data_IF_249161170335
#
_entry.id   IF_249161170335
#
_cell.length_a   1.000
_cell.length_b   1.000
_cell.length_c   1.000
_cell.angle_alpha   90.00
_cell.angle_beta   90.00
_cell.angle_gamma   90.00
#
_symmetry.space_group_name_H-M   'P 1'
#
loop_
_entity.id
_entity.type
_entity.pdbx_description
1 polymer ?
#
# COMPACT_ATOMS: atom_id res chain seq x y z
N UNK A 1 -46.58 -8.07 -22.97
CA UNK A 1 -46.60 -8.84 -21.67
C UNK A 1 -45.95 -9.56 -21.52
N UNK A 2 -45.53 -9.44 -20.51
CA UNK A 2 -44.73 -10.76 -19.43
C UNK A 2 -43.41 -10.53 -19.77
N UNK A 3 -42.67 -9.61 -19.38
CA UNK A 3 -42.10 -10.15 -18.26
C UNK A 3 -40.65 -10.97 -17.86
N UNK A 4 -39.07 -10.49 -18.22
CA UNK A 4 -37.99 -10.49 -17.39
C UNK A 4 -37.09 -11.65 -16.93
N UNK A 5 -36.26 -11.87 -17.23
CA UNK A 5 -34.87 -12.39 -16.01
C UNK A 5 -33.48 -11.99 -15.96
N UNK A 6 -33.56 -11.44 -15.21
CA UNK A 6 -32.00 -10.72 -15.18
C UNK A 6 -30.97 -11.71 -14.62
N UNK A 7 -29.68 -11.73 -14.91
CA UNK A 7 -28.95 -11.79 -14.08
C UNK A 7 -27.33 -10.49 -13.89
N UNK A 8 -27.52 -10.28 -12.61
CA UNK A 8 -26.23 -9.14 -12.83
C UNK A 8 -25.18 -9.99 -12.05
N UNK A 9 -24.14 -9.36 -12.53
CA UNK A 9 -22.83 -10.02 -11.73
C UNK A 9 -22.40 -8.88 -10.73
N UNK A 10 -23.07 -8.80 -9.30
CA UNK A 10 -22.06 -7.37 -8.61
C UNK A 10 -21.18 -8.57 -7.70
N UNK A 11 -19.89 -8.00 -8.40
CA UNK A 11 -18.26 -8.21 -7.85
C UNK A 11 -19.01 -8.53 -5.98
N UNK A 12 -18.97 -9.13 -4.94
CA UNK A 12 -19.01 -9.07 -3.87
C UNK A 12 -17.32 -9.08 -3.50
N UNK A 13 -16.99 -7.97 -3.22
CA UNK A 13 -15.66 -7.95 -2.43
C UNK A 13 -15.57 -7.82 -1.30
N UNK A 14 -15.48 -9.51 -0.58
CA UNK A 14 -15.75 -9.74 0.63
C UNK A 14 -14.49 -10.65 0.90
N UNK A 15 -13.53 -9.95 1.84
CA UNK A 15 -12.36 -10.43 2.58
C UNK A 15 -12.68 -9.39 3.58
N UNK A 16 -13.39 -9.46 4.97
CA UNK A 16 -13.18 -8.90 6.24
C UNK A 16 -11.76 -9.23 7.00
N UNK A 17 -11.16 -8.24 6.68
CA UNK A 17 -9.83 -9.13 7.29
C UNK A 17 -10.08 -8.17 8.67
N UNK A 18 -10.57 -9.02 9.81
CA UNK A 18 -10.69 -8.77 11.22
C UNK A 18 -9.83 -7.84 12.20
N UNK A 19 -10.79 -6.95 12.69
CA UNK A 19 -10.65 -6.15 13.59
C UNK A 19 -8.74 -5.97 14.29
N UNK A 20 -7.87 -5.47 13.83
CA UNK A 20 -6.19 -5.26 14.16
C UNK A 20 -5.58 -4.96 12.75
N UNK A 21 -5.54 -3.54 13.58
CA UNK A 21 -3.91 -3.00 13.25
C UNK A 21 -3.34 -2.84 11.90
N UNK A 22 -4.12 -3.17 10.93
CA UNK A 22 -3.84 -3.04 9.37
C UNK A 22 -2.54 -1.64 9.21
N UNK A 23 -1.75 -1.77 8.95
CA UNK A 23 -0.44 -1.02 9.22
C UNK A 23 -0.58 -0.23 7.96
N UNK A 24 -0.34 1.14 7.52
CA UNK A 24 -0.32 2.39 6.25
C UNK A 24 0.89 1.50 5.33
N UNK A 25 0.59 1.89 4.01
CA UNK A 25 1.97 1.42 3.29
C UNK A 25 3.06 2.29 3.61
N UNK A 26 4.26 2.06 4.04
CA UNK A 26 5.33 3.00 4.35
C UNK A 26 6.82 2.59 4.19
N UNK A 27 7.69 3.41 3.71
CA UNK A 27 9.01 2.98 3.65
C UNK A 27 9.72 3.42 4.82
N UNK A 28 11.47 2.64 4.63
CA UNK A 28 12.02 3.04 5.37
C UNK A 28 12.83 3.71 5.40
N UNK A 29 13.67 4.24 6.39
CA UNK A 29 14.71 5.25 5.81
C UNK A 29 15.97 4.78 4.84
N UNK A 30 16.32 5.41 4.09
CA UNK A 30 17.42 4.87 3.00
C UNK A 30 16.64 3.96 1.90
N UNK A 31 15.58 3.81 2.13
CA UNK A 31 14.96 3.59 0.38
C UNK A 31 14.91 4.41 -0.29
N UNK A 32 15.43 4.50 -1.54
CA UNK A 32 16.17 5.60 -2.74
C UNK A 32 14.40 5.68 -3.52
N UNK A 33 13.87 6.60 -4.01
CA UNK A 33 13.03 7.15 -4.60
C UNK A 33 13.64 7.73 -5.97
N UNK A 34 12.69 6.83 -7.31
CA UNK A 34 14.00 7.83 -8.43
C UNK A 34 12.70 9.09 -8.70
N UNK A 35 13.58 9.89 -8.49
CA UNK A 35 13.15 11.60 -8.77
C UNK A 35 13.60 12.18 -9.80
N UNK A 36 13.11 12.94 -10.67
CA UNK A 36 13.66 14.23 -11.42
C UNK A 36 15.48 14.28 -11.45
N UNK A 37 15.47 14.49 -10.06
CA UNK A 37 17.18 14.89 -9.68
C UNK A 37 17.78 13.63 -9.53
N UNK A 38 17.06 12.64 -9.94
CA UNK A 38 18.15 10.96 -9.44
C UNK A 38 17.40 10.53 -8.34
N UNK A 39 17.67 9.61 -8.16
CA UNK A 39 17.51 8.27 -6.67
C UNK A 39 17.77 9.64 -5.32
N UNK A 40 16.41 9.56 -4.79
CA UNK A 40 16.53 10.60 -3.55
C UNK A 40 16.17 9.53 -2.37
N UNK A 41 16.69 9.55 -1.59
CA UNK A 41 16.70 8.97 -0.02
C UNK A 41 14.80 9.56 0.78
N UNK A 42 13.99 8.74 1.08
CA UNK A 42 12.42 9.26 0.96
C UNK A 42 12.61 9.79 2.09
N UNK A 43 13.50 9.96 3.23
CA UNK A 43 13.45 10.68 4.31
C UNK A 43 13.67 11.89 3.82
N UNK A 44 14.62 12.45 2.61
CA UNK A 44 15.25 13.57 1.98
C UNK A 44 14.24 14.23 1.25
N UNK A 45 13.32 13.20 0.40
CA UNK A 45 12.10 13.66 -0.33
C UNK A 45 11.32 15.03 0.73
N UNK A 46 11.04 15.96 -0.12
CA UNK A 46 10.36 17.49 -0.12
C UNK A 46 9.09 17.53 -1.00
N UNK A 47 7.62 18.43 -0.70
CA UNK A 47 6.72 18.66 -0.91
C UNK A 47 7.33 19.49 -1.96
N UNK A 48 6.94 19.35 -3.24
CA UNK A 48 7.25 19.92 -4.82
C UNK A 48 8.55 19.21 -5.70
N UNK A 49 8.98 18.09 -4.63
CA UNK A 49 10.27 16.69 -5.27
C UNK A 49 9.11 16.08 -6.69
N UNK A 50 9.42 15.72 -7.86
CA UNK A 50 8.80 15.07 -8.86
C UNK A 50 9.53 13.82 -8.85
N UNK A 51 8.76 12.66 -8.43
CA UNK A 51 8.48 11.65 -8.72
C UNK A 51 8.48 11.16 -9.96
N UNK A 52 9.53 9.71 -10.42
CA UNK A 52 9.09 8.90 -11.66
C UNK A 52 8.17 8.05 -11.18
N UNK A 53 6.50 8.34 -12.12
CA UNK A 53 5.63 7.13 -11.91
C UNK A 53 5.72 6.90 -13.32
N UNK A 54 4.96 5.31 -12.95
CA UNK A 54 4.87 4.42 -14.57
C UNK A 54 3.69 4.56 -15.24
N UNK A 55 2.53 5.53 -14.93
CA UNK A 55 1.80 5.54 -15.51
C UNK A 55 1.74 7.39 -16.32
N UNK A 56 2.07 7.90 -15.37
CA UNK A 56 1.65 9.58 -15.15
C UNK A 56 2.75 10.66 -15.49
N UNK A 57 3.78 10.29 -15.89
CA UNK A 57 5.47 10.75 -16.00
C UNK A 57 5.51 11.15 -14.81
N UNK A 58 6.57 12.25 -14.54
CA UNK A 58 6.77 13.04 -13.33
C UNK A 58 6.00 13.78 -12.72
N UNK A 59 5.20 12.80 -11.09
CA UNK A 59 4.12 13.81 -10.30
C UNK A 59 4.60 14.17 -9.10
N UNK A 60 4.02 15.63 -8.98
CA UNK A 60 4.88 16.16 -7.39
C UNK A 60 4.74 15.38 -6.24
N UNK A 61 5.16 15.51 -5.08
CA UNK A 61 5.56 15.18 -3.99
C UNK A 61 4.12 16.43 -3.39
N UNK A 62 3.33 15.65 -2.71
CA UNK A 62 2.23 16.83 -1.90
C UNK A 62 2.84 16.85 -0.49
N UNK A 63 2.83 15.82 0.02
CA UNK A 63 2.98 15.38 1.47
C UNK A 63 3.99 14.27 1.72
N UNK A 64 4.81 14.36 2.93
CA UNK A 64 5.74 13.13 3.51
C UNK A 64 5.73 13.18 4.87
N UNK A 65 4.99 12.10 4.97
CA UNK A 65 4.73 11.90 6.42
C UNK A 65 5.92 11.02 7.05
N UNK A 66 6.35 11.28 8.85
CA UNK A 66 6.62 10.18 9.03
C UNK A 66 6.01 9.84 10.57
N UNK A 67 6.37 8.46 10.73
CA UNK A 67 5.46 7.59 12.21
C UNK A 67 6.73 6.88 12.45
N UNK A 68 7.26 7.38 13.84
CA UNK A 68 8.30 6.25 14.15
C UNK A 68 7.60 5.40 15.48
N UNK A 69 8.02 4.32 15.90
CA UNK A 69 7.55 3.42 16.60
C UNK A 69 8.63 2.81 17.19
N UNK A 70 8.75 2.65 18.62
CA UNK A 70 9.33 2.30 19.50
C UNK A 70 9.48 0.75 19.14
N UNK A 71 10.58 -0.12 20.47
CA UNK A 71 10.55 -1.34 20.19
C UNK A 71 9.32 -2.27 20.33
N UNK A 72 9.25 -1.32 21.83
CA UNK A 72 7.69 -1.83 22.84
C UNK A 72 6.90 -2.13 22.30
N UNK A 73 6.28 -0.85 21.23
CA UNK A 73 5.31 -0.15 20.75
C UNK A 73 5.36 -1.47 19.51
N UNK A 74 6.23 -2.61 19.20
CA UNK A 74 6.32 -3.42 18.09
C UNK A 74 6.47 -4.64 18.64
N UNK A 75 6.79 -4.92 19.72
CA UNK A 75 6.33 -5.77 20.61
C UNK A 75 5.11 -5.98 21.63
N UNK A 76 4.34 -5.16 21.67
CA UNK A 76 2.77 -4.91 21.98
C UNK A 76 1.77 -5.06 20.35
N UNK A 77 2.83 -4.74 19.06
CA UNK A 77 1.84 -4.47 18.29
C UNK A 77 3.23 -5.34 16.90
N UNK A 78 3.21 -6.81 17.07
CA UNK A 78 4.11 -7.12 16.33
C UNK A 78 3.40 -7.44 14.87
N UNK A 79 2.54 -6.91 14.52
CA UNK A 79 1.60 -6.83 12.89
C UNK A 79 2.52 -5.58 12.44
N UNK A 80 2.97 -4.93 12.97
CA UNK A 80 3.59 -3.65 12.34
C UNK A 80 4.99 -3.80 12.32
N UNK A 81 5.65 -4.91 12.85
CA UNK A 81 7.26 -4.93 12.42
C UNK A 81 7.39 -5.02 11.00
N UNK A 82 8.47 -4.66 9.71
CA UNK A 82 8.58 -4.53 9.23
C UNK A 82 9.11 -5.80 8.45
N UNK A 83 8.74 -5.91 6.82
CA UNK A 83 9.48 -7.23 6.37
C UNK A 83 10.56 -6.75 4.98
N UNK A 84 11.52 -7.67 5.40
CA UNK A 84 12.57 -7.46 4.57
C UNK A 84 12.55 -8.42 3.37
N UNK A 85 12.33 -7.55 2.04
CA UNK A 85 12.56 -8.47 0.64
C UNK A 85 13.77 -8.63 0.33
N UNK A 86 14.40 -9.60 0.20
CA UNK A 86 16.12 -9.90 -0.19
C UNK A 86 16.36 -9.83 -1.68
N UNK A 87 17.04 -9.35 -2.27
CA UNK A 87 17.19 -10.25 -4.11
C UNK A 87 17.11 -11.57 -4.31
N UNK A 88 16.87 -11.80 -5.10
CA UNK A 88 16.44 -13.19 -5.64
C UNK A 88 14.58 -12.80 -5.34
N UNK A 89 13.64 -12.16 -5.22
CA UNK A 89 12.30 -11.81 -4.60
C UNK A 89 11.86 -12.08 -6.19
N UNK A 90 10.64 -12.26 -6.31
CA UNK A 90 9.78 -11.98 -7.60
C UNK A 90 9.78 -10.39 -8.27
N UNK A 91 9.99 -9.93 -6.97
CA UNK A 91 10.35 -8.20 -7.69
C UNK A 91 11.42 -7.47 -8.60
N UNK A 92 12.35 -8.38 -8.55
CA UNK A 92 13.57 -8.43 -9.38
C UNK A 92 14.74 -7.35 -8.67
N UNK A 93 14.65 -7.04 -7.17
CA UNK A 93 15.49 -6.14 -6.86
C UNK A 93 16.28 -6.62 -6.47
N UNK A 94 17.76 -5.62 -6.57
CA UNK A 94 18.81 -5.93 -7.08
C UNK A 94 19.58 -5.78 -5.10
N UNK A 95 19.11 -4.87 -4.58
CA UNK A 95 19.34 -4.80 -2.71
C UNK A 95 18.45 -5.82 -2.01
N UNK A 96 18.26 -5.16 -0.73
CA UNK A 96 17.24 -5.85 0.18
C UNK A 96 16.51 -4.20 0.49
N UNK A 97 15.35 -4.27 0.29
CA UNK A 97 14.64 -3.46 0.65
C UNK A 97 13.32 -3.56 2.00
N UNK A 98 13.56 -3.10 3.06
CA UNK A 98 12.44 -3.11 3.93
C UNK A 98 11.57 -2.00 4.28
N UNK A 99 10.52 -2.70 3.87
CA UNK A 99 8.98 -1.89 4.39
C UNK A 99 8.10 -2.08 5.18
N UNK A 100 6.54 -1.84 5.62
CA UNK A 100 5.72 -1.94 6.51
C UNK A 100 5.29 -3.31 5.67
N UNK A 101 4.75 -3.76 6.63
CA UNK A 101 3.84 -5.18 6.19
C UNK A 101 2.36 -4.60 4.75
N UNK A 102 2.11 -4.38 5.28
CA UNK A 102 0.76 -3.54 4.39
C UNK A 102 1.39 -2.84 2.59
N UNK A 103 2.98 -2.49 2.84
CA UNK A 103 3.25 -1.72 1.39
C UNK A 103 3.02 -2.68 0.13
N UNK A 104 2.69 -2.22 -0.69
CA UNK A 104 2.43 -2.95 -1.92
C UNK A 104 3.40 -2.73 -3.02
N UNK A 105 3.73 -4.04 -3.43
CA UNK A 105 4.44 -3.88 -4.67
C UNK A 105 3.87 -4.07 -6.09
N UNK A 106 3.97 -3.55 -7.29
CA UNK A 106 3.64 -3.96 -8.43
C UNK A 106 4.16 -5.38 -8.66
N UNK A 107 3.30 -6.06 -9.39
CA UNK A 107 3.28 -7.46 -9.35
C UNK A 107 3.04 -7.74 -11.29
N UNK A 108 3.68 -8.11 -11.88
CA UNK A 108 3.49 -8.32 -13.43
C UNK A 108 2.71 -9.50 -13.43
N UNK A 109 1.40 -9.58 -14.23
CA UNK A 109 1.02 -11.17 -15.07
C UNK A 109 1.87 -12.21 -15.24
N UNK A 110 3.08 -12.03 -15.75
CA UNK A 110 4.18 -13.21 -15.58
C UNK A 110 4.51 -13.73 -14.50
N UNK A 111 4.14 -13.25 -13.34
CA UNK A 111 4.04 -13.96 -11.92
C UNK A 111 3.50 -14.96 -11.48
N UNK A 112 1.53 -14.30 -12.03
CA UNK A 112 0.41 -14.45 -11.78
C UNK A 112 -0.29 -15.20 -12.36
N UNK A 113 0.37 -16.18 -13.42
CA UNK A 113 0.10 -17.68 -13.79
C UNK A 113 -1.36 -16.82 -14.48
N UNK A 114 -2.13 -18.11 -14.80
CA UNK A 114 -3.40 -18.33 -15.52
C UNK A 114 -4.66 -17.33 -14.67
N UNK A 115 -4.19 -15.97 -13.62
CA UNK A 115 -5.41 -15.29 -13.41
C UNK A 115 -5.59 -14.34 -14.53
N UNK A 116 -6.09 -14.62 -15.54
CA UNK A 116 -5.81 -13.95 -16.64
C UNK A 116 -6.52 -12.83 -17.08
N UNK A 117 -7.58 -12.71 -15.79
CA UNK A 117 -8.41 -10.91 -15.78
C UNK A 117 -7.48 -10.32 -15.01
N UNK A 118 -6.09 -10.00 -14.44
CA UNK A 118 -5.61 -9.14 -13.87
C UNK A 118 -4.35 -9.54 -14.64
N UNK A 119 -4.32 -7.83 -15.28
CA UNK A 119 -2.60 -7.80 -16.31
C UNK A 119 -1.82 -7.18 -15.31
N UNK A 120 -2.05 -6.21 -14.07
CA UNK A 120 -1.18 -5.48 -12.89
C UNK A 120 -1.67 -5.64 -11.94
N UNK A 121 -1.22 -5.91 -10.90
CA UNK A 121 -1.64 -6.14 -9.16
C UNK A 121 -0.74 -5.32 -8.52
N UNK A 122 -1.46 -5.14 -7.37
CA UNK A 122 -0.48 -5.06 -5.89
C UNK A 122 -0.18 -6.09 -5.43
N UNK A 123 0.84 -6.30 -4.79
CA UNK A 123 1.04 -7.53 -3.87
C UNK A 123 1.74 -6.88 -2.52
N UNK A 124 1.03 -7.17 -1.16
CA UNK A 124 1.42 -6.70 -0.07
C UNK A 124 2.64 -7.31 0.33
N UNK A 125 3.46 -6.83 1.15
CA UNK A 125 4.67 -7.50 1.51
C UNK A 125 4.50 -8.50 2.18
N UNK A 126 3.67 -8.32 3.65
CA UNK A 126 3.06 -9.88 4.59
C UNK A 126 2.94 -10.66 3.22
N UNK A 127 1.96 -10.51 2.17
CA UNK A 127 1.48 -11.47 1.03
C UNK A 127 2.74 -12.19 0.81
N UNK A 128 4.12 -11.33 0.67
CA UNK A 128 5.15 -11.99 -0.24
C UNK A 128 5.65 -12.90 0.38
N UNK A 129 5.73 -12.68 1.94
CA UNK A 129 6.27 -13.67 2.74
C UNK A 129 5.75 -14.87 2.52
N UNK A 130 4.24 -14.94 2.07
CA UNK A 130 3.50 -16.32 1.92
C UNK A 130 4.40 -17.09 0.38
N UNK A 131 4.57 -16.22 -0.23
CA UNK A 131 4.70 -16.42 -2.10
C UNK A 131 6.32 -16.96 -2.32
N UNK A 132 7.11 -15.90 -1.73
CA UNK A 132 8.35 -16.01 -1.94
C UNK A 132 9.13 -15.64 -0.04
N UNK A 133 8.77 -16.98 0.36
CA UNK A 133 9.34 -17.14 1.68
C UNK A 133 11.01 -16.79 2.43
N UNK A 134 11.62 -18.05 1.23
CA UNK A 134 12.70 -17.69 0.92
C UNK A 134 13.84 -16.07 1.02
N UNK A 135 13.27 -15.30 0.82
CA UNK A 135 13.17 -13.57 0.19
C UNK A 135 12.52 -12.84 0.78
N UNK A 136 11.34 -12.84 1.77
CA UNK A 136 10.57 -11.94 2.28
C UNK A 136 10.30 -12.77 3.79
N UNK A 137 10.76 -11.64 4.79
CA UNK A 137 11.05 -11.97 6.31
C UNK A 137 10.08 -11.36 6.95
N UNK A 138 9.59 -11.28 8.05
CA UNK A 138 9.00 -10.49 8.82
C UNK A 138 10.39 -10.26 9.66
N UNK A 139 10.77 -9.02 10.12
CA UNK A 139 12.78 -8.56 10.79
C UNK A 139 11.99 -7.99 12.29
N UNK A 140 12.68 -8.84 13.28
CA UNK A 140 12.75 -8.03 14.58
C UNK A 140 13.03 -7.11 14.50
N UNK A 141 13.31 -5.73 15.16
CA UNK A 141 14.11 -5.02 15.59
C UNK A 141 14.28 -4.58 17.14
N UNK A 142 15.38 -4.19 18.05
CA UNK A 142 15.55 -4.25 18.97
C UNK A 142 15.37 -2.27 19.51
N UNK A 143 15.68 -1.80 18.28
CA UNK A 143 15.37 -0.17 18.39
C UNK A 143 14.99 0.52 17.88
N UNK A 144 13.13 -0.58 17.39
CA UNK A 144 12.20 0.46 16.78
C UNK A 144 12.47 0.81 15.16
N UNK A 145 11.52 1.40 14.71
CA UNK A 145 11.73 1.93 13.05
C UNK A 145 10.98 2.78 13.00
N UNK A 146 11.42 3.61 11.94
CA UNK A 146 10.88 4.77 11.19
C UNK A 146 10.08 4.71 9.98
N UNK A 147 9.08 4.76 10.00
CA UNK A 147 7.84 5.03 8.56
C UNK A 147 7.77 6.20 8.04
N UNK A 148 7.73 6.17 6.71
CA UNK A 148 7.54 7.43 5.66
C UNK A 148 6.46 7.04 4.84
N UNK A 149 5.82 8.20 4.73
CA UNK A 149 4.53 8.37 4.06
C UNK A 149 4.95 9.03 3.00
N UNK A 150 4.64 8.74 1.68
CA UNK A 150 4.88 10.09 0.25
C UNK A 150 3.31 10.18 -0.17
N UNK A 151 2.84 10.92 -0.34
CA UNK A 151 1.43 11.36 -0.79
C UNK A 151 1.65 12.44 -2.41
N UNK A 152 1.14 11.71 -3.38
CA UNK A 152 1.09 12.50 -4.97
C UNK A 152 -0.48 12.99 -4.88
N UNK A 153 -0.62 13.68 -5.83
CA UNK A 153 -2.08 14.31 -6.23
C UNK A 153 -3.05 12.53 -6.93
N UNK A 154 -2.83 11.65 -7.02
CA UNK A 154 -3.27 10.20 -6.72
C UNK A 154 -2.55 9.82 -6.35
N UNK A 155 -3.00 8.74 -6.35
CA UNK A 155 -2.57 7.30 -6.22
C UNK A 155 -1.16 6.33 -7.62
N UNK A 156 -0.06 6.59 -7.00
CA UNK A 156 0.78 6.29 -8.50
C UNK A 156 1.54 5.10 -8.03
N UNK A 157 1.80 4.38 -9.00
CA UNK A 157 3.02 3.55 -9.44
C UNK A 157 4.28 4.46 -8.94
N UNK A 158 5.20 3.87 -8.29
CA UNK A 158 6.71 4.47 -8.22
C UNK A 158 7.57 3.46 -8.31
N UNK A 159 9.21 4.32 -8.46
CA UNK A 159 9.73 3.54 -8.35
C UNK A 159 10.99 3.66 -7.00
N UNK A 160 11.45 2.40 -6.04
CA UNK A 160 12.23 2.83 -4.52
C UNK A 160 13.03 1.64 -5.26
N UNK A 161 14.36 2.02 -4.83
CA UNK A 161 15.31 1.16 -4.99
C UNK A 161 15.02 0.63 -6.43
N UNK A 162 15.02 0.77 -7.59
CA UNK A 162 14.69 0.41 -8.82
C UNK A 162 13.72 -0.61 -8.41
N UNK A 163 12.29 -0.92 -8.13
CA UNK A 163 11.39 -1.75 -7.91
C UNK A 163 9.84 -0.73 -8.01
N UNK A 164 9.05 -1.40 -8.64
CA UNK A 164 7.78 -0.76 -8.89
C UNK A 164 7.16 -1.39 -8.09
N UNK A 165 6.51 0.42 -7.09
CA UNK A 165 5.96 0.22 -5.82
C UNK A 165 4.98 1.37 -5.69
N UNK A 166 3.74 1.45 -4.55
CA UNK A 166 3.27 2.79 -4.42
C UNK A 166 3.45 3.81 -3.81
N UNK A 167 2.83 4.82 -4.04
CA UNK A 167 2.79 6.35 -3.16
C UNK A 167 1.42 5.71 -2.57
N UNK A 168 1.03 6.14 -1.15
CA UNK A 168 0.70 6.08 -0.09
C UNK A 168 -1.18 6.49 -0.53
N UNK A 169 -1.94 5.62 -0.60
CA UNK A 169 -3.51 5.88 -0.33
C UNK A 169 -4.24 6.46 0.61
N UNK A 170 -4.61 7.51 0.87
CA UNK A 170 -5.07 7.70 1.91
C UNK A 170 -6.41 7.25 2.33
N UNK A 171 -6.28 5.64 2.09
CA UNK A 171 -7.85 5.17 2.65
C UNK A 171 -8.18 5.40 4.36
N UNK A 172 -9.04 5.02 4.32
CA UNK A 172 -9.50 4.88 6.27
C UNK A 172 -9.04 4.52 7.34
N UNK A 173 -8.17 3.74 6.84
CA UNK A 173 -7.28 2.54 8.12
C UNK A 173 -5.99 3.72 7.67
N UNK A 174 -5.54 4.19 6.52
CA UNK A 174 -4.18 4.94 6.29
C UNK A 174 -4.67 6.14 7.15
N UNK A 175 -5.61 6.77 7.29
CA UNK A 175 -6.06 7.83 7.63
C UNK A 175 -6.08 7.97 9.22
N UNK A 176 -6.45 6.82 9.64
CA UNK A 176 -6.69 6.29 11.12
C UNK A 176 -5.55 5.64 11.52
N UNK A 177 -4.17 5.53 11.15
CA UNK A 177 -3.35 5.55 11.60
C UNK A 177 -2.21 6.47 11.18
N UNK A 178 -2.69 7.30 11.20
CA UNK A 178 -1.43 8.64 11.10
C UNK A 178 -2.26 9.50 12.60
N UNK A 179 -0.59 9.88 12.82
CA UNK A 179 -0.34 11.05 14.30
C UNK A 179 -1.63 11.70 14.19
N UNK A 180 -2.29 12.56 15.15
CA UNK A 180 -3.01 13.41 14.98
C UNK A 180 -2.40 14.91 14.29
N UNK A 181 -1.27 15.12 14.56
CA UNK A 181 -0.50 16.39 13.43
C UNK A 181 -0.07 15.75 12.29
N UNK A 182 -0.01 14.79 11.97
CA UNK A 182 -0.44 14.45 10.30
C UNK A 182 -1.73 14.41 9.60
N UNK A 183 -2.69 13.54 10.45
CA UNK A 183 -4.05 13.76 10.04
C UNK A 183 -4.13 15.54 10.05
N UNK A 184 -3.70 15.93 11.04
CA UNK A 184 -4.48 17.70 10.46
C UNK A 184 -3.78 18.12 9.47
N UNK A 185 -2.32 18.14 9.39
CA UNK A 185 -1.63 18.46 8.26
C UNK A 185 -2.46 18.14 6.58
N UNK A 186 -3.02 16.32 6.39
CA UNK A 186 -3.39 16.06 5.24
C UNK A 186 -5.03 16.58 5.25
N UNK A 187 -5.49 16.76 6.43
CA UNK A 187 -6.85 17.32 6.30
C UNK A 187 -6.82 19.01 6.26
N UNK A 188 -5.77 19.47 6.33
CA UNK A 188 -5.86 21.11 5.53
C UNK A 188 -5.53 20.99 4.04
N UNK A 189 -4.82 19.81 3.63
CA UNK A 189 -4.66 20.28 2.42
C UNK A 189 -6.04 19.47 1.65
N UNK A 190 -6.42 18.05 2.06
CA UNK A 190 -7.71 17.47 1.24
C UNK A 190 -8.62 17.74 2.45
N UNK A 191 -9.55 18.67 2.52
CA UNK A 191 -10.72 18.27 3.72
C UNK A 191 -11.12 17.12 3.41
N UNK A 192 -12.04 17.15 1.97
CA UNK A 192 -12.94 15.77 2.28
C UNK A 192 -12.38 14.42 2.55
N UNK A 193 -11.49 14.37 2.79
CA UNK A 193 -10.86 13.34 3.58
C UNK A 193 -11.10 12.72 5.06
N UNK A 194 -11.58 14.17 5.37
CA UNK A 194 -12.38 13.63 6.97
C UNK A 194 -13.13 13.30 6.85
N UNK A 195 -14.06 13.40 5.92
CA UNK A 195 -15.39 12.51 5.92
C UNK A 195 -15.54 11.32 6.11
N UNK A 196 -14.33 10.54 5.48
CA UNK A 196 -14.14 9.14 5.25
C UNK A 196 -13.25 8.79 6.70
N UNK A 197 -13.53 9.44 7.70
CA UNK A 197 -13.00 8.93 8.88
C UNK A 197 -13.69 9.12 10.01
N UNK A 198 -14.71 9.60 9.58
CA UNK A 198 -15.80 10.75 10.36
C UNK A 198 -16.76 9.47 11.44
N UNK A 199 -16.64 9.35 12.42
CA UNK A 199 -17.70 8.37 12.92
C UNK A 199 -18.84 8.24 12.41
N UNK A 200 -18.94 7.70 12.53
CA UNK A 200 -20.70 7.08 11.49
C UNK A 200 -21.45 5.90 11.76
N UNK A 201 -22.29 5.58 13.25
CA UNK A 201 -22.57 4.67 14.10
C UNK A 201 -23.35 3.45 12.35
N UNK A 202 -23.63 3.84 11.35
CA UNK A 202 -24.40 3.26 10.84
C UNK A 202 -23.60 3.03 9.26
N UNK A 203 -22.58 3.57 9.50
CA UNK A 203 -21.76 3.50 7.90
C UNK A 203 -20.94 2.66 7.52
N UNK A 204 -20.66 1.72 6.77
CA UNK A 204 -20.10 0.71 6.49
C UNK A 204 -18.27 0.63 6.33
N UNK A 205 -17.23 0.17 6.28
CA UNK A 205 -16.06 0.50 6.14
C UNK A 205 -15.79 0.34 4.90
N UNK A 206 -16.51 -0.13 3.66
CA UNK A 206 -16.55 0.00 2.02
C UNK A 206 -17.16 1.35 1.96
N UNK A 207 -18.18 2.10 2.72
CA UNK A 207 -18.68 2.88 2.65
C UNK A 207 -17.33 4.43 2.29
N UNK A 208 -16.65 4.28 3.56
CA UNK A 208 -15.36 4.95 3.76
C UNK A 208 -14.13 4.79 3.02
N UNK A 209 -13.98 3.59 2.37
CA UNK A 209 -13.63 3.50 1.28
C UNK A 209 -13.80 4.12 0.19
N UNK A 210 -15.19 4.16 -0.52
CA UNK A 210 -15.81 4.81 -1.48
C UNK A 210 -15.39 6.21 -1.63
N UNK A 211 -16.00 6.75 -0.07
CA UNK A 211 -15.34 8.61 0.08
C UNK A 211 -13.78 8.70 0.00
N UNK A 212 -12.94 7.63 0.42
CA UNK A 212 -11.75 8.29 -0.44
C UNK A 212 -11.58 8.00 -1.64
N UNK A 213 -12.07 7.18 -2.33
CA UNK A 213 -11.79 6.74 -3.63
C UNK A 213 -12.84 8.13 -4.61
N UNK A 214 -13.68 8.76 -3.88
CA UNK A 214 -14.29 10.31 -4.47
C UNK A 214 -13.74 11.31 -4.60
N UNK A 215 -13.35 11.28 -3.01
CA UNK A 215 -12.09 12.74 -2.41
C UNK A 215 -10.63 12.55 -2.96
N UNK A 216 -10.09 11.33 -3.95
CA UNK A 216 -8.60 11.74 -3.45
C UNK A 216 -8.73 10.41 -4.99
N UNK A 217 -9.45 9.85 -5.07
CA UNK A 217 -9.12 8.51 -6.33
C UNK A 217 -9.50 7.24 -6.01
N UNK A 218 -8.90 6.39 -7.08
CA UNK A 218 -8.92 4.65 -6.64
C UNK A 218 -7.49 4.43 -6.25
N UNK A 219 -7.10 3.37 -6.27
CA UNK A 219 -5.97 2.75 -6.47
C UNK A 219 -5.01 2.61 -7.65
N UNK A 220 -4.48 2.88 -7.77
CA UNK A 220 -3.38 2.76 -9.03
C UNK A 220 -3.27 1.52 -9.76
N UNK A 221 -3.44 0.52 -8.81
CA UNK A 221 -3.44 -0.68 -9.50
C UNK A 221 -4.40 -1.85 -8.57
N UNK A 222 -5.55 -2.99 -8.93
CA UNK A 222 -6.24 -3.66 -7.97
C UNK A 222 -4.92 -4.68 -6.79
N UNK A 223 -5.88 -4.53 -6.03
CA UNK A 223 -4.81 -5.43 -4.50
C UNK A 223 -5.32 -6.88 -4.87
N UNK A 224 -3.65 -7.56 -4.93
CA UNK A 224 -4.33 -9.48 -4.83
C UNK A 224 -4.63 -9.67 -3.48
N UNK A 225 -5.34 -10.66 -3.18
CA UNK A 225 -6.05 -10.98 -1.47
C UNK A 225 -5.53 -12.38 -1.34
N UNK A 226 -5.25 -12.82 -0.32
CA UNK A 226 -4.77 -14.30 0.17
C UNK A 226 -5.76 -15.20 -0.33
N UNK A 227 -7.08 -14.71 -0.93
CA UNK A 227 -7.80 -15.82 -1.32
C UNK A 227 -7.52 -15.75 -3.10
N UNK A 228 -6.90 -14.72 -3.27
CA UNK A 228 -6.48 -15.47 -4.72
C UNK A 228 -5.11 -15.66 -4.93
N UNK A 229 -4.05 -15.46 -3.73
CA UNK A 229 -2.93 -16.62 -4.03
C UNK A 229 -3.01 -18.16 -3.55
N UNK A 230 -4.16 -18.00 -2.61
CA UNK A 230 -4.65 -19.63 -2.83
C UNK A 230 -4.81 -20.44 -3.70
N UNK A 231 -5.91 -19.38 -4.68
CA UNK A 231 -6.63 -20.30 -6.17
C UNK A 231 -4.90 -20.15 -6.76
N UNK A 232 -3.92 -19.28 -6.94
CA UNK A 232 -2.97 -19.49 -7.69
C UNK A 232 -1.73 -20.65 -7.27
N UNK A 233 -1.84 -20.96 -6.25
CA UNK A 233 -1.16 -22.26 -5.59
C UNK A 233 -2.17 -23.48 -6.06
N UNK A 234 -3.30 -23.69 -6.29
CA UNK A 234 -3.85 -24.82 -6.28
C UNK A 234 -4.13 -24.96 -7.86
N UNK A 235 -3.91 -24.21 -8.59
CA UNK A 235 -3.57 -24.15 -10.39
C UNK A 235 -2.18 -24.95 -11.01
N UNK A 236 -1.31 -24.15 -9.52
CA UNK A 236 0.25 -24.68 -10.29
C UNK A 236 0.60 -26.14 -9.54
N UNK A 237 0.05 -27.20 -9.38
CA UNK A 237 -0.57 -28.05 -9.10
C UNK A 237 -0.99 -29.30 -10.38
#
# INVERSE_FOLDING_TARGET
>A
MVKSHKSGGKGKDHDDDGCGGGGMPCFTPGVRIATKRGAVAVEDLRPGDLLQTADNGYQPVLWVGRRDLTAAELDLMPELRPVKIRPGSPLGNSDSILVSPQHRFFIRRSLLGDLSSLRESFLRARLMCQVAPETARVQTTDRGISYLHVLTPQHEVIFADGIATETLWPGPMALRGLSTQDQHELFTLFPDLRTAIAPDPIRKTDDDRALVRRAYGGLARPDLTGSDLRALNFMAR
#
